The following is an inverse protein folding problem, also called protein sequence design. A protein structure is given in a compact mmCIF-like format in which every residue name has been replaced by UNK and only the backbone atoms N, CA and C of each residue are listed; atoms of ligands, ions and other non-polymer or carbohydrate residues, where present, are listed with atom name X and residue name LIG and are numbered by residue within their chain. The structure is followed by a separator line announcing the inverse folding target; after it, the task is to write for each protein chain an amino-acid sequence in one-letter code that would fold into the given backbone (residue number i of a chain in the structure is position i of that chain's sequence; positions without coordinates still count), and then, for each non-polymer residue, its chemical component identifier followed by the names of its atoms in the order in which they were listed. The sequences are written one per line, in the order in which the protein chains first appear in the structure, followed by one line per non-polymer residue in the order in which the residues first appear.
data_IF_660237329335
#
_entry.id   IF_660237329335
#
_cell.length_a   1.000
_cell.length_b   1.000
_cell.length_c   1.000
_cell.angle_alpha   90.00
_cell.angle_beta   90.00
_cell.angle_gamma   90.00
#
_symmetry.space_group_name_H-M   'P 1'
#
loop_
_entity.id
_entity.type
_entity.pdbx_description
1 polymer ?
#
# COMPACT_ATOMS: atom_id res chain seq x y z
N UNK A 1 4.92 -5.97 -23.93
CA UNK A 1 3.65 -6.78 -22.81
C UNK A 1 3.91 -5.91 -21.75
N UNK A 2 2.56 -5.59 -21.69
CA UNK A 2 2.44 -4.65 -20.40
C UNK A 2 2.32 -5.56 -19.00
N UNK A 3 3.01 -5.81 -18.08
CA UNK A 3 3.48 -6.61 -17.05
C UNK A 3 1.67 -6.41 -15.95
N UNK A 4 0.75 -6.85 -16.14
CA UNK A 4 -0.41 -6.50 -15.68
C UNK A 4 -0.55 -7.14 -14.30
N UNK A 5 0.31 -7.99 -13.82
CA UNK A 5 0.48 -8.85 -12.16
C UNK A 5 1.95 -8.13 -12.10
N UNK A 6 1.66 -7.68 -10.74
CA UNK A 6 2.84 -7.42 -9.73
C UNK A 6 3.00 -8.47 -8.48
N UNK A 7 4.06 -8.65 -8.16
CA UNK A 7 4.45 -9.87 -6.83
C UNK A 7 4.89 -9.05 -5.96
N UNK A 8 5.22 -8.87 -4.77
CA UNK A 8 5.59 -7.78 -3.81
C UNK A 8 5.05 -7.87 -2.38
N UNK A 9 5.98 -7.20 -1.75
CA UNK A 9 5.53 -7.14 0.15
C UNK A 9 4.59 -5.76 0.41
N UNK A 10 3.76 -6.24 0.63
CA UNK A 10 3.26 -5.16 1.67
C UNK A 10 3.85 -4.30 3.18
N UNK A 11 4.13 -2.75 1.78
CA UNK A 11 4.42 -1.94 2.67
C UNK A 11 4.10 -0.69 3.75
N UNK A 12 4.40 -0.69 4.59
CA UNK A 12 3.87 0.85 5.23
C UNK A 12 4.84 1.67 5.74
N UNK A 13 4.57 2.80 6.00
CA UNK A 13 5.91 3.85 5.94
C UNK A 13 4.75 4.67 6.54
N UNK A 14 5.07 5.31 8.00
CA UNK A 14 4.52 6.59 8.89
C UNK A 14 5.20 7.93 8.57
N UNK A 15 4.46 8.34 9.02
CA UNK A 15 4.59 10.00 8.45
C UNK A 15 4.29 10.85 9.94
N UNK A 16 5.44 11.88 10.75
CA UNK A 16 4.38 12.68 11.59
C UNK A 16 4.63 14.13 10.66
N UNK A 17 3.45 14.72 11.89
CA UNK A 17 3.65 16.27 11.68
C UNK A 17 2.32 16.67 11.04
N UNK A 18 1.25 15.61 10.79
CA UNK A 18 -0.06 15.90 10.01
C UNK A 18 -0.96 17.12 11.05
N UNK A 19 -1.11 17.83 10.39
CA UNK A 19 -1.96 19.34 11.11
C UNK A 19 -3.62 19.10 10.63
N UNK A 20 -4.22 19.66 11.36
CA UNK A 20 -5.84 20.07 11.21
C UNK A 20 -6.12 21.20 10.57
N UNK A 21 -7.16 21.26 9.51
CA UNK A 21 -7.66 22.60 9.15
C UNK A 21 -9.23 22.47 8.82
N UNK A 22 -10.20 23.39 8.98
CA UNK A 22 -11.83 23.44 8.77
C UNK A 22 -11.87 24.16 7.75
N UNK A 23 -12.54 23.38 6.64
CA UNK A 23 -12.52 24.76 5.50
C UNK A 23 -14.05 24.13 5.11
N UNK A 24 -15.25 25.38 5.14
CA UNK A 24 -16.80 25.16 4.51
C UNK A 24 -17.32 24.15 5.68
N UNK A 25 -17.16 24.07 6.97
CA UNK A 25 -17.64 22.89 7.53
C UNK A 25 -16.78 21.68 7.22
N UNK A 26 -16.25 21.24 6.64
CA UNK A 26 -15.50 20.23 6.92
C UNK A 26 -13.81 20.36 6.79
N UNK A 27 -14.01 19.24 7.78
CA UNK A 27 -12.47 18.96 8.57
C UNK A 27 -11.46 17.94 7.86
N UNK A 28 -10.30 18.62 7.59
CA UNK A 28 -9.45 18.24 6.49
C UNK A 28 -7.72 17.80 7.67
N UNK A 29 -7.09 16.85 7.60
CA UNK A 29 -5.58 16.67 7.60
C UNK A 29 -4.81 16.99 6.56
N UNK A 30 -4.33 17.61 7.30
CA UNK A 30 -2.50 18.11 5.99
C UNK A 30 -1.34 18.20 6.50
N UNK A 31 -0.36 17.79 5.47
CA UNK A 31 1.08 17.71 6.04
C UNK A 31 2.18 16.98 4.86
N UNK A 32 3.04 16.79 5.62
CA UNK A 32 4.12 15.74 4.84
C UNK A 32 3.57 14.51 5.05
N UNK A 33 3.18 13.65 3.74
CA UNK A 33 2.98 12.41 3.71
C UNK A 33 3.80 11.22 3.48
N UNK A 34 4.49 11.67 2.31
CA UNK A 34 5.66 10.74 2.33
C UNK A 34 6.96 11.47 2.25
N UNK A 35 8.44 10.78 2.14
CA UNK A 35 9.67 11.76 1.24
C UNK A 35 10.49 10.75 0.57
N UNK A 36 10.86 11.04 0.09
CA UNK A 36 11.97 10.04 -1.01
C UNK A 36 13.29 10.34 -0.40
N UNK A 37 14.33 9.82 -0.91
CA UNK A 37 15.67 9.79 -0.79
C UNK A 37 15.80 9.86 0.79
N UNK A 38 15.43 9.07 1.78
CA UNK A 38 15.07 9.10 3.19
C UNK A 38 15.39 8.09 3.48
N UNK A 39 15.99 7.75 4.41
CA UNK A 39 16.16 6.18 5.31
C UNK A 39 15.04 6.33 6.56
N UNK A 40 14.39 5.80 6.20
CA UNK A 40 13.07 5.52 7.22
C UNK A 40 13.30 4.67 8.78
N UNK A 41 12.55 4.77 9.27
CA UNK A 41 12.80 3.86 10.66
C UNK A 41 12.18 2.30 10.62
N UNK A 42 11.66 2.04 9.23
CA UNK A 42 12.10 0.86 8.80
C UNK A 42 12.93 0.19 8.24
N UNK A 43 14.08 0.83 8.14
CA UNK A 43 15.38 0.23 7.24
C UNK A 43 15.38 0.93 5.91
N UNK A 44 14.03 1.07 4.98
CA UNK A 44 14.04 1.13 3.72
C UNK A 44 14.35 3.15 3.23
N UNK A 45 14.84 2.76 2.03
CA UNK A 45 14.77 4.10 0.97
C UNK A 45 13.96 3.98 -0.19
N UNK A 46 13.10 4.79 -0.39
CA UNK A 46 12.40 5.50 -1.66
C UNK A 46 12.92 6.31 -2.48
N UNK A 47 13.46 5.84 -3.30
CA UNK A 47 14.16 6.77 -4.42
C UNK A 47 12.65 7.31 -4.87
N UNK A 48 13.09 9.45 -4.71
CA UNK A 48 11.66 9.84 -5.47
C UNK A 48 11.04 9.64 -6.40
N UNK A 49 12.23 8.97 -7.62
CA UNK A 49 11.28 9.14 -8.46
C UNK A 49 10.25 7.35 -8.61
N UNK A 50 10.31 6.89 -7.68
CA UNK A 50 9.39 5.77 -7.55
C UNK A 50 8.14 6.27 -6.35
N UNK A 51 8.39 7.19 -5.84
CA UNK A 51 7.30 7.64 -5.22
C UNK A 51 6.39 8.41 -5.72
N UNK A 52 7.47 9.30 -7.10
CA UNK A 52 6.70 10.01 -7.79
C UNK A 52 5.78 9.46 -8.65
N UNK A 53 5.89 8.41 -9.05
CA UNK A 53 5.62 7.74 -10.15
C UNK A 53 4.19 6.48 -9.13
N UNK A 54 4.53 6.58 -8.35
CA UNK A 54 3.24 5.44 -7.64
C UNK A 54 2.05 6.94 -6.90
N UNK A 55 2.67 7.96 -6.80
CA UNK A 55 1.52 8.95 -6.37
C UNK A 55 0.97 9.56 -7.53
N UNK A 56 1.53 9.82 -8.86
CA UNK A 56 1.09 10.37 -9.71
C UNK A 56 0.09 9.23 -10.49
N UNK A 57 0.11 7.70 -10.48
CA UNK A 57 -0.47 6.79 -10.65
C UNK A 57 -2.13 6.54 -9.51
N UNK A 58 -1.52 6.94 -7.96
CA UNK A 58 -2.78 6.82 -7.06
C UNK A 58 -3.60 8.19 -7.39
N UNK A 59 -2.87 9.43 -7.32
CA UNK A 59 -3.63 10.39 -7.67
C UNK A 59 -4.66 10.29 -9.11
N UNK A 60 -4.07 9.86 -10.19
CA UNK A 60 -5.33 9.98 -11.54
C UNK A 60 -5.92 8.52 -11.23
N UNK A 61 -5.91 7.26 -10.89
CA UNK A 61 -6.95 6.24 -10.18
C UNK A 61 -7.53 6.28 -9.03
N UNK A 62 -7.22 7.01 -8.16
CA UNK A 62 -8.06 6.95 -6.60
C UNK A 62 -8.00 8.64 -6.40
N UNK A 63 -7.82 9.23 -6.45
CA UNK A 63 -7.88 10.93 -6.15
C UNK A 63 -8.64 11.94 -7.34
N UNK A 64 -8.44 11.62 -8.09
CA UNK A 64 -9.61 12.52 -9.16
C UNK A 64 -10.48 11.83 -9.44
N UNK A 65 -10.92 10.34 -8.93
CA UNK A 65 -11.88 9.33 -8.86
C UNK A 65 -12.70 9.55 -7.86
N UNK A 66 -12.39 10.09 -6.71
CA UNK A 66 -13.09 10.38 -5.52
C UNK A 66 -12.99 8.94 -4.53
N UNK A 67 -12.32 7.98 -5.26
CA UNK A 67 -11.66 6.51 -4.30
C UNK A 67 -10.80 6.28 -3.46
N UNK A 68 -10.07 7.30 -3.37
CA UNK A 68 -8.88 7.78 -2.59
C UNK A 68 -9.14 7.40 -1.19
N UNK A 69 -9.87 6.24 -0.48
CA UNK A 69 -10.13 6.18 0.96
C UNK A 69 -8.71 5.53 1.39
N UNK A 70 -9.30 6.22 2.86
CA UNK A 70 -7.96 5.70 3.76
C UNK A 70 -8.89 5.31 5.32
N UNK A 71 -8.18 4.18 5.88
CA UNK A 71 -9.12 3.50 7.04
C UNK A 71 -8.50 4.36 8.18
N UNK A 72 -8.68 3.88 9.50
CA UNK A 72 -7.90 3.89 11.14
C UNK A 72 -7.30 2.82 11.97
N UNK A 73 -6.36 2.95 11.76
CA UNK A 73 -5.48 1.89 12.53
C UNK A 73 -5.04 1.45 10.62
N UNK A 74 -3.47 0.63 10.84
CA UNK A 74 -3.21 -0.33 9.43
C UNK A 74 -3.83 -1.68 9.81
N UNK A 75 -4.65 -2.59 8.85
CA UNK A 75 -4.16 -3.66 8.88
C UNK A 75 -3.56 -4.25 8.08
N UNK A 76 -3.29 -5.70 8.60
CA UNK A 76 -1.95 -6.12 7.87
C UNK A 76 -2.72 -7.16 6.43
N UNK A 77 -3.16 -6.03 5.85
CA UNK A 77 -4.11 -6.54 4.73
C UNK A 77 -3.65 -5.70 3.50
N UNK A 78 -3.59 -5.84 2.05
CA UNK A 78 -3.09 -4.42 1.17
C UNK A 78 -4.94 -4.27 0.58
N UNK A 79 -5.67 -5.15 0.96
CA UNK A 79 -7.44 -4.35 0.72
C UNK A 79 -7.92 -3.58 1.58
N UNK A 80 -8.28 -2.47 1.12
CA UNK A 80 -9.14 -1.62 1.93
C UNK A 80 -10.02 -2.24 2.20
N UNK A 81 -10.70 -2.11 3.49
CA UNK A 81 -12.06 -2.58 4.28
C UNK A 81 -12.80 -1.12 4.29
N UNK A 82 -13.93 -1.24 3.85
CA UNK A 82 -14.97 0.05 3.99
C UNK A 82 -15.71 0.21 5.43
N UNK A 83 -15.59 -0.92 6.11
CA UNK A 83 -16.01 -0.43 7.56
C UNK A 83 -14.48 -0.20 8.24
N UNK A 84 -13.67 0.53 8.11
CA UNK A 84 -12.75 1.04 8.45
C UNK A 84 -12.30 2.48 8.14
N UNK A 85 -13.06 2.37 7.15
CA UNK A 85 -12.80 3.81 6.09
C UNK A 85 -12.64 5.31 7.21
N UNK A 86 -12.18 5.89 7.45
CA UNK A 86 -12.34 7.58 8.23
C UNK A 86 -11.81 8.66 7.34
N UNK A 87 -10.65 8.73 6.32
CA UNK A 87 -10.66 9.40 5.54
C UNK A 87 -10.88 9.45 4.19
N UNK A 88 -10.38 10.54 3.31
CA UNK A 88 -10.79 10.29 2.01
C UNK A 88 -9.18 11.30 1.71
N UNK A 89 -8.58 11.28 0.32
CA UNK A 89 -7.52 11.85 0.08
C UNK A 89 -8.03 12.93 -0.86
N UNK A 90 -8.21 14.28 -0.96
CA UNK A 90 -8.56 15.20 -1.94
C UNK A 90 -6.98 15.62 -2.66
N UNK A 91 -5.83 15.74 -2.32
CA UNK A 91 -4.46 16.12 -3.16
C UNK A 91 -3.28 15.56 -2.58
N UNK A 92 -2.55 15.52 -3.40
CA UNK A 92 -0.96 15.19 -3.00
C UNK A 92 -0.31 16.12 -4.08
N UNK A 93 0.73 17.00 -3.64
CA UNK A 93 1.70 17.56 -4.55
C UNK A 93 3.43 17.41 -3.74
N UNK A 94 3.99 17.20 -4.90
CA UNK A 94 5.08 16.80 -4.52
C UNK A 94 5.88 18.51 -4.45
N UNK A 95 7.31 18.49 -3.19
CA UNK A 95 8.20 19.14 -3.70
C UNK A 95 9.44 19.15 -3.07
N UNK A 96 10.56 18.86 -4.26
CA UNK A 96 11.90 18.30 -4.27
C UNK A 96 11.54 16.62 -4.21
N UNK A 97 11.82 16.31 -2.54
CA UNK A 97 11.62 14.77 -2.16
C UNK A 97 10.53 14.66 -0.89
N UNK A 98 9.56 15.89 -1.07
CA UNK A 98 8.61 15.81 -0.34
C UNK A 98 7.16 16.02 -0.89
N UNK A 99 6.16 14.83 -0.46
CA UNK A 99 4.69 14.87 -0.57
C UNK A 99 4.07 15.30 0.63
N UNK A 100 3.44 16.28 0.23
CA UNK A 100 2.69 16.88 0.95
C UNK A 100 1.13 16.77 0.26
N UNK A 101 0.12 15.92 1.69
CA UNK A 101 -1.01 15.17 1.17
C UNK A 101 -1.77 16.01 1.97
N UNK A 102 -3.67 16.28 1.78
CA UNK A 102 -4.30 16.94 2.08
C UNK A 102 -5.75 15.85 1.93
N UNK A 103 -6.43 15.34 3.12
CA UNK A 103 -7.18 14.17 3.27
C UNK A 103 -8.58 14.72 3.78
N UNK A 104 -9.43 15.13 3.43
CA UNK A 104 -10.56 15.33 4.25
C UNK A 104 -11.25 13.91 5.02
N UNK A 105 -11.74 14.12 6.95
CA UNK A 105 -12.45 13.40 7.41
C UNK A 105 -13.58 13.52 7.10
N UNK A 106 -14.12 11.84 6.68
CA UNK A 106 -15.45 11.62 6.09
C UNK A 106 -16.14 11.91 7.31
N UNK A 107 -17.89 11.64 6.96
CA UNK A 107 -19.02 12.17 7.92
C UNK A 107 -18.90 11.37 9.37
N UNK A 108 -19.71 11.69 10.12
CA UNK A 108 -19.60 11.32 11.84
C UNK A 108 -20.47 10.10 11.75
N UNK A 109 -21.18 10.38 10.93
CA UNK A 109 -22.25 8.96 10.80
C UNK A 109 -21.33 7.48 10.40
N UNK A 110 -20.11 8.22 9.94
CA UNK A 110 -19.54 6.54 10.24
C UNK A 110 -18.52 6.49 11.32
N UNK A 111 -18.79 5.44 11.61
CA UNK A 111 -18.06 4.87 13.57
C UNK A 111 -16.54 5.08 13.33
N UNK A 112 -15.77 4.95 12.27
CA UNK A 112 -14.32 5.23 12.37
C UNK A 112 -13.98 6.93 12.10
N UNK A 113 -14.38 7.72 10.95
CA UNK A 113 -14.87 8.88 11.32
C UNK A 113 -15.15 9.80 12.27
N UNK A 114 -15.81 8.98 12.99
CA UNK A 114 -16.87 10.02 14.56
C UNK A 114 -15.66 9.75 15.31
N UNK A 115 -14.83 8.77 15.38
CA UNK A 115 -13.67 8.44 16.21
C UNK A 115 -12.77 9.33 16.30
N UNK A 116 -12.50 9.67 14.64
CA UNK A 116 -10.66 10.23 14.62
C UNK A 116 -11.21 12.04 14.52
N UNK A 117 -12.68 12.47 14.10
CA UNK A 117 -13.08 13.51 14.77
C UNK A 117 -12.80 14.28 16.09
N UNK A 118 -13.78 12.90 17.23
CA UNK A 118 -13.05 13.59 18.45
C UNK A 118 -11.95 13.07 18.92
N UNK A 119 -11.02 12.54 18.41
CA UNK A 119 -9.48 12.41 18.82
C UNK A 119 -9.02 14.12 18.53
N UNK A 120 -8.98 14.24 17.46
CA UNK A 120 -8.67 15.77 16.37
C UNK A 120 -9.38 16.79 17.41
N UNK A 121 -10.52 17.21 17.57
CA UNK A 121 -11.62 17.78 18.35
C UNK A 121 -10.45 17.70 19.82
N UNK A 122 -10.27 17.07 20.31
CA UNK A 122 -9.88 16.71 21.92
C UNK A 122 -8.32 17.14 22.00
N UNK A 123 -7.84 17.75 20.94
CA UNK A 123 -6.21 17.98 20.59
C UNK A 123 -5.15 16.90 20.43
N UNK A 124 -5.82 15.61 20.02
CA UNK A 124 -5.10 14.14 19.89
C UNK A 124 -3.92 14.65 18.21
N UNK A 125 -3.07 14.74 18.51
CA UNK A 125 -1.98 14.61 17.35
C UNK A 125 -2.04 12.62 16.62
N UNK A 126 -2.45 12.66 15.55
CA UNK A 126 -2.54 11.79 14.58
C UNK A 126 -1.50 11.42 13.62
N UNK A 127 -1.08 10.44 13.07
CA UNK A 127 -0.33 10.57 11.86
C UNK A 127 -0.97 10.07 10.98
N UNK A 128 -0.27 10.04 9.72
CA UNK A 128 -0.75 9.07 8.40
C UNK A 128 0.69 8.32 8.06
N UNK A 129 -0.05 7.02 7.23
CA UNK A 129 0.55 6.38 6.56
C UNK A 129 0.52 5.63 5.64
N UNK A 130 1.40 5.31 4.48
CA UNK A 130 0.84 4.80 3.61
C UNK A 130 1.29 3.47 3.42
N UNK A 131 0.18 3.05 2.66
CA UNK A 131 -0.18 1.12 2.86
C UNK A 131 -0.14 1.36 1.10
N UNK A 132 1.04 0.27 0.48
CA UNK A 132 1.13 -0.19 -0.73
C UNK A 132 2.33 -1.62 -1.02
N UNK A 133 2.25 -2.12 -1.64
CA UNK A 133 2.71 -3.35 -2.23
C UNK A 133 4.15 -2.72 -2.89
N UNK A 134 5.21 -3.69 -2.86
CA UNK A 134 6.52 -3.12 -3.38
C UNK A 134 7.50 -4.18 -3.34
N UNK A 135 8.82 -3.98 -3.86
CA UNK A 135 9.69 -4.62 -3.94
C UNK A 135 11.18 -3.79 -3.80
N UNK A 136 12.02 -4.75 -2.71
CA UNK A 136 13.28 -3.78 -2.69
C UNK A 136 14.36 -4.77 -2.61
N UNK A 137 15.67 -3.90 -3.04
CA UNK A 137 16.71 -4.52 -2.80
C UNK A 137 17.77 -4.33 -1.55
N UNK A 138 18.89 -4.92 -1.30
CA UNK A 138 20.16 -4.83 -0.30
C UNK A 138 20.84 -3.56 -1.26
N UNK A 139 20.74 -2.37 -0.43
CA UNK A 139 21.50 -1.16 -0.99
C UNK A 139 22.49 -0.20 0.15
N UNK A 140 22.86 0.71 -0.39
CA UNK A 140 23.87 1.35 0.13
C UNK A 140 23.27 2.85 0.49
N UNK A 141 22.82 3.60 1.68
CA UNK A 141 22.46 4.78 1.75
C UNK A 141 23.28 5.21 2.63
N UNK A 142 23.97 6.62 2.67
CA UNK A 142 25.04 7.20 3.67
C UNK A 142 25.72 6.26 4.30
N UNK A 143 26.54 5.14 3.37
CA UNK A 143 27.25 4.39 4.24
C UNK A 143 26.51 3.45 5.12
N UNK A 144 25.53 3.15 5.27
CA UNK A 144 24.53 2.35 5.94
C UNK A 144 23.93 1.38 5.11
N UNK A 145 23.81 -0.19 5.66
CA UNK A 145 23.05 -1.03 4.56
C UNK A 145 21.33 -0.81 4.92
N UNK A 146 20.94 -0.53 3.50
CA UNK A 146 19.50 -0.26 3.62
C UNK A 146 18.72 -1.54 2.80
N UNK A 147 17.11 -1.17 2.95
CA UNK A 147 16.73 -2.16 1.60
C UNK A 147 16.26 -0.36 0.60
N UNK A 148 16.71 -0.44 -0.73
CA UNK A 148 16.14 0.53 -1.19
C UNK A 148 15.10 -0.46 -2.37
N UNK A 149 14.05 0.11 -2.36
CA UNK A 149 12.87 0.38 -3.05
C UNK A 149 12.67 0.48 -4.58
N UNK A 150 12.68 -0.60 -4.71
CA UNK A 150 12.90 -0.49 -6.61
C UNK A 150 11.37 -0.47 -7.37
N UNK A 151 10.13 -1.05 -6.77
CA UNK A 151 8.76 -0.60 -7.26
C UNK A 151 7.89 -0.59 -5.88
N UNK A 152 7.40 0.50 -6.22
CA UNK A 152 6.18 0.16 -5.34
C UNK A 152 5.19 0.84 -6.02
N UNK A 153 3.56 0.73 -5.73
CA UNK A 153 2.23 0.80 -5.53
C UNK A 153 1.59 1.06 -4.65
N UNK A 154 0.92 1.76 -4.51
CA UNK A 154 0.51 3.37 -3.44
C UNK A 154 -1.11 2.46 -3.11
N UNK A 155 -1.77 1.64 -2.65
CA UNK A 155 -2.92 1.19 -2.42
C UNK A 155 -3.76 2.23 -1.84
N UNK A 156 -3.10 3.03 -0.27
CA UNK A 156 -4.04 3.98 0.56
C UNK A 156 -3.04 4.29 1.14
N UNK A 157 -3.65 5.48 1.89
CA UNK A 157 -3.00 6.27 3.10
C UNK A 157 -4.16 6.35 4.22
N UNK A 158 -3.69 5.64 5.39
CA UNK A 158 -4.27 5.50 6.53
C UNK A 158 -4.35 6.60 7.72
N UNK A 159 -4.66 6.48 8.87
CA UNK A 159 -4.05 7.57 9.98
C UNK A 159 -4.33 6.38 11.04
N UNK A 160 -3.08 6.98 11.64
CA UNK A 160 -2.20 6.15 12.88
C UNK A 160 -2.41 6.63 13.94
N UNK A 161 -2.16 6.20 15.24
CA UNK A 161 -2.62 6.90 16.38
C UNK A 161 -0.80 7.55 16.86
N UNK A 162 0.27 6.77 16.72
CA UNK A 162 1.75 7.44 17.20
C UNK A 162 2.57 6.70 15.75
N UNK A 163 3.18 7.06 14.72
CA UNK A 163 3.62 7.07 13.85
C UNK A 163 5.59 6.75 14.23
N UNK A 164 5.54 6.76 15.43
CA UNK A 164 6.78 6.48 16.28
C UNK A 164 7.01 5.24 17.11
N UNK A 165 6.09 4.41 17.05
CA UNK A 165 6.14 3.47 17.71
C UNK A 165 7.23 2.32 17.18
N UNK A 166 7.85 1.86 17.48
CA UNK A 166 8.82 0.97 16.84
C UNK A 166 8.05 0.22 16.48
N UNK A 167 8.48 -0.01 15.30
CA UNK A 167 7.26 -1.21 14.50
C UNK A 167 8.76 -2.74 14.39
N UNK A 168 9.51 -2.97 14.79
CA UNK A 168 10.55 -3.69 15.16
C UNK A 168 9.90 -5.02 15.36
N UNK A 169 8.66 -5.52 15.83
CA UNK A 169 7.91 -6.40 16.46
C UNK A 169 6.77 -6.63 14.49
N UNK A 170 7.00 -5.37 13.70
CA UNK A 170 5.33 -5.70 13.13
C UNK A 170 6.60 -6.18 11.82
N UNK A 171 7.83 -5.84 11.32
CA UNK A 171 8.98 -6.09 10.40
C UNK A 171 8.96 -7.15 9.98
N UNK A 172 9.43 -8.57 11.52
CA UNK A 172 9.26 -9.81 11.02
C UNK A 172 7.75 -10.25 10.92
N UNK A 173 6.59 -10.03 10.87
CA UNK A 173 5.53 -10.62 10.58
C UNK A 173 5.09 -9.68 9.02
N UNK A 174 5.29 -8.76 8.74
CA UNK A 174 4.87 -8.40 7.18
C UNK A 174 5.92 -8.68 6.07
N UNK A 175 7.19 -9.00 6.70
CA UNK A 175 8.33 -9.42 5.44
C UNK A 175 7.88 -11.08 5.03
N UNK A 176 7.36 -11.47 5.93
CA UNK A 176 7.12 -12.92 4.80
C UNK A 176 6.25 -13.02 4.52
N UNK A 177 5.20 -12.18 4.02
CA UNK A 177 4.17 -12.47 3.42
C UNK A 177 4.31 -11.67 1.96
N UNK A 178 4.14 -12.38 0.86
CA UNK A 178 4.00 -11.81 -0.44
C UNK A 178 2.25 -11.87 -1.08
N UNK A 179 2.32 -10.78 -1.96
CA UNK A 179 1.26 -10.77 -2.36
C UNK A 179 1.30 -10.88 -4.38
N UNK A 180 0.14 -10.91 -5.05
CA UNK A 180 0.06 -10.97 -5.96
C UNK A 180 -1.11 -9.87 -6.31
N UNK A 181 -0.75 -8.73 -7.16
CA UNK A 181 -1.64 -7.55 -7.55
C UNK A 181 -1.93 -7.76 -9.03
N UNK A 182 -3.16 -8.54 -9.85
CA UNK A 182 -3.99 -7.96 -11.12
C UNK A 182 -4.50 -6.33 -11.16
N UNK A 183 -2.79 -5.69 -11.67
CA UNK A 183 -2.84 -4.59 -12.19
C UNK A 183 -4.56 -4.08 -13.17
N UNK A 184 -4.94 -5.34 -13.67
CA UNK A 184 -6.12 -4.57 -14.69
C UNK A 184 -7.80 -4.92 -13.51
N UNK A 185 -7.92 -5.70 -12.46
CA UNK A 185 -8.69 -6.01 -11.78
C UNK A 185 -8.50 -4.90 -10.53
N UNK A 186 -7.12 -4.72 -9.99
CA UNK A 186 -6.86 -4.48 -9.09
C UNK A 186 -7.16 -5.02 -7.66
N UNK A 187 -7.50 -6.69 -8.25
CA UNK A 187 -7.29 -7.43 -6.90
C UNK A 187 -6.32 -8.19 -6.47
N UNK A 188 -6.27 -8.32 -5.21
CA UNK A 188 -4.69 -8.58 -4.32
C UNK A 188 -4.91 -10.07 -3.51
N UNK A 189 -3.84 -11.28 -3.91
CA UNK A 189 -4.32 -12.46 -3.32
C UNK A 189 -2.30 -12.59 -2.42
N UNK A 190 -3.04 -13.01 -1.44
CA UNK A 190 -1.75 -13.48 -0.54
C UNK A 190 -1.12 -14.51 -1.12
N UNK A 191 0.35 -14.71 -1.40
CA UNK A 191 0.44 -16.28 -1.47
C UNK A 191 1.24 -16.79 -0.39
N UNK A 192 0.64 -17.63 -0.16
CA UNK A 192 1.28 -18.42 0.44
C UNK A 192 1.66 -19.92 0.21
N UNK A 193 2.07 -20.53 1.20
CA UNK A 193 2.53 -21.83 0.89
C UNK A 193 2.21 -23.03 -0.03
N UNK A 194 1.03 -23.12 0.04
CA UNK A 194 -0.23 -24.08 -0.76
C UNK A 194 0.12 -23.28 -2.13
N UNK A 195 -0.25 -22.40 -2.36
CA UNK A 195 -0.47 -21.32 -3.45
C UNK A 195 1.35 -21.63 -4.34
N UNK A 196 1.97 -21.25 -3.49
CA UNK A 196 3.70 -21.40 -4.20
C UNK A 196 3.89 -22.61 -4.46
N UNK A 197 3.44 -23.61 -3.81
CA UNK A 197 3.75 -25.16 -4.43
C UNK A 197 3.66 -25.90 -5.01
N UNK A 198 2.14 -25.14 -5.69
CA UNK A 198 1.39 -25.56 -6.71
C UNK A 198 1.92 -25.12 -7.63
N UNK A 199 2.32 -23.43 -7.92
CA UNK A 199 2.97 -22.70 -9.19
C UNK A 199 4.61 -23.29 -8.91
N UNK A 200 5.35 -23.80 -8.30
CA UNK A 200 6.85 -24.72 -8.72
C UNK A 200 6.14 -25.93 -9.08
N UNK A 201 5.25 -26.23 -8.56
CA UNK A 201 5.18 -28.05 -9.46
C UNK A 201 4.59 -27.63 -10.74
N UNK A 202 3.93 -27.21 -11.51
CA UNK A 202 3.88 -26.52 -12.70
C UNK A 202 5.40 -26.33 -13.47
N UNK A 203 5.90 -25.21 -12.67
CA UNK A 203 7.44 -24.96 -13.54
C UNK A 203 8.84 -25.84 -13.68
N UNK A 204 8.68 -26.75 -12.46
CA UNK A 204 10.08 -27.64 -12.39
C UNK A 204 9.43 -28.59 -13.54
N UNK A 205 8.65 -28.98 -14.20
CA UNK A 205 8.76 -29.94 -14.84
C UNK A 205 8.43 -29.07 -16.55
N UNK A 206 8.68 -28.49 -16.71
CA UNK A 206 8.48 -27.60 -18.06
C UNK A 206 10.40 -27.61 -18.53
N UNK A 207 10.61 -28.34 -20.01
CA UNK A 207 11.62 -27.93 -20.70
C UNK A 207 11.80 -26.73 -21.01
N UNK A 208 11.93 -25.65 -20.50
CA UNK A 208 11.99 -24.02 -21.24
C UNK A 208 12.85 -23.24 -20.47
N UNK A 209 13.46 -22.50 -21.67
CA UNK A 209 14.25 -21.43 -21.29
C UNK A 209 13.77 -20.90 -20.01
N UNK A 210 14.53 -19.56 -19.45
CA UNK A 210 13.86 -18.82 -18.25
C UNK A 210 13.02 -18.27 -18.93
N UNK A 211 13.27 -17.49 -19.94
CA UNK A 211 12.33 -16.29 -20.38
C UNK A 211 10.83 -17.08 -20.89
N UNK A 212 10.90 -18.53 -21.45
CA UNK A 212 9.39 -18.73 -21.60
C UNK A 212 8.84 -19.13 -20.02
N UNK A 213 9.47 -19.69 -19.09
CA UNK A 213 9.66 -19.90 -17.73
C UNK A 213 8.90 -18.97 -17.44
N UNK A 214 9.34 -17.83 -17.02
CA UNK A 214 8.58 -16.43 -16.56
C UNK A 214 7.51 -16.08 -17.64
N UNK A 215 7.15 -15.95 -18.76
CA UNK A 215 5.95 -16.12 -19.51
C UNK A 215 4.73 -16.99 -19.05
N UNK A 216 5.35 -18.16 -18.54
CA UNK A 216 4.23 -19.42 -18.43
C UNK A 216 3.89 -19.31 -16.74
N UNK A 217 4.72 -18.47 -15.85
CA UNK A 217 4.65 -18.21 -14.57
C UNK A 217 3.33 -17.24 -14.58
N UNK A 218 3.54 -16.68 -15.19
CA UNK A 218 2.40 -15.30 -15.83
C UNK A 218 1.31 -15.72 -15.71
N UNK A 219 1.22 -16.61 -16.58
CA UNK A 219 -0.33 -17.13 -17.45
C UNK A 219 -0.80 -18.29 -16.18
N UNK A 220 0.23 -18.95 -15.41
CA UNK A 220 -0.31 -19.57 -14.24
C UNK A 220 -1.00 -18.86 -13.03
N UNK A 221 -0.42 -17.77 -12.79
CA UNK A 221 -0.97 -17.04 -11.89
C UNK A 221 -2.17 -16.21 -12.57
N UNK A 222 -2.46 -15.86 -13.58
CA UNK A 222 -3.83 -15.36 -14.15
C UNK A 222 -4.62 -16.19 -14.27
N UNK A 223 -4.19 -17.63 -14.32
CA UNK A 223 -5.36 -18.73 -14.40
C UNK A 223 -5.61 -19.15 -13.15
N UNK A 224 -4.80 -18.61 -11.99
CA UNK A 224 -5.49 -19.15 -10.85
C UNK A 224 -6.15 -17.69 -10.13
N UNK A 225 -6.12 -16.70 -10.15
CA UNK A 225 -7.08 -15.28 -10.45
C UNK A 225 -8.45 -15.63 -11.16
N UNK A 226 -8.30 -16.16 -12.41
CA UNK A 226 -9.67 -16.14 -12.86
C UNK A 226 -10.11 -17.70 -12.04
N UNK A 227 -9.68 -18.32 -11.39
CA UNK A 227 -10.15 -19.68 -11.04
C UNK A 227 -10.55 -19.63 -9.52
N UNK A 228 -10.42 -18.13 -8.95
CA UNK A 228 -10.58 -17.73 -7.55
C UNK A 228 -12.10 -16.71 -8.08
N UNK A 229 -12.05 -16.13 -9.17
CA UNK A 229 -13.43 -15.46 -9.63
C UNK A 229 -14.72 -15.74 -10.25
N UNK A 230 -14.38 -17.65 -10.54
CA UNK A 230 -15.02 -18.65 -10.98
C UNK A 230 -16.16 -18.93 -9.93
N UNK A 231 -17.36 -18.51 -9.83
CA UNK A 231 -18.34 -19.30 -9.11
C UNK A 231 -18.23 -20.29 -8.76
N UNK A 232 -17.70 -21.05 -7.24
CA UNK A 232 -17.73 -22.12 -6.64
C UNK A 232 -19.12 -22.77 -7.25
N UNK A 233 -19.30 -24.01 -8.25
CA UNK A 233 -19.99 -24.55 -8.11
C UNK A 233 -20.79 -25.62 -6.74
N UNK A 234 -21.59 -25.57 -6.20
CA UNK A 234 -22.18 -25.75 -5.31
C UNK A 234 -22.37 -27.11 -5.64
N UNK A 235 -21.08 -28.23 -5.02
CA UNK A 235 -21.52 -29.35 -4.64
C UNK A 235 -22.57 -30.09 -4.64
N UNK A 236 -23.57 -30.45 -5.48
CA UNK A 236 -24.85 -31.52 -4.90
C UNK A 236 -24.39 -33.06 -4.21
#
# INVERSE_FOLDING_TARGET
MSNDIFVGKLFSEDVKGVSTKEEGGDLFIQGLFAKGNYLNENGRVYPTKILEESFETYKREKIDTKRALGELNHPDNPQLNLDRVCIMMTDVKQNGDDFYGKAKVLSDELPQARILRGLLKSGCNVGVSTRGLGSAQESKFEGRNVQEVDQYILRCVDVVADPSVNCAYVEAIQESKEYILDKLSGEVVELNESTYSRFESRLKNLPVDNKRKEELLYESIRDFLNSLRAPRKKRR
#
